data_IF_261972685703
#
_entry.id   IF_261972685703
#
_cell.length_a   1.000
_cell.length_b   1.000
_cell.length_c   1.000
_cell.angle_alpha   90.00
_cell.angle_beta   90.00
_cell.angle_gamma   90.00
#
_symmetry.space_group_name_H-M   'P 1'
#
loop_
_entity.id
_entity.type
_entity.pdbx_description
1 polymer ?
#
# COMPACT_ATOMS: atom_id res chain seq x y z
N UNK A 1 -10.99 10.24 5.56
CA UNK A 1 -11.31 9.69 7.02
C UNK A 1 -9.71 8.77 7.12
N UNK A 2 -9.17 8.27 7.40
CA UNK A 2 -7.98 7.94 7.44
C UNK A 2 -7.73 6.42 7.77
N UNK A 3 -7.15 5.50 7.46
CA UNK A 3 -7.14 4.09 7.63
C UNK A 3 -5.59 3.77 7.39
N UNK A 4 -4.82 2.43 8.32
CA UNK A 4 -3.92 1.97 8.37
C UNK A 4 -3.74 0.71 8.68
N UNK A 5 -2.97 0.10 7.60
CA UNK A 5 -3.39 -1.62 6.92
C UNK A 5 -1.80 -2.13 7.65
N UNK A 6 -1.81 -2.78 8.64
CA UNK A 6 0.03 -3.28 8.60
C UNK A 6 -0.11 -4.69 8.22
N UNK A 7 1.16 -5.41 7.91
CA UNK A 7 1.35 -6.69 7.59
C UNK A 7 2.56 -7.40 7.47
N UNK A 8 2.80 -8.68 8.25
CA UNK A 8 4.16 -8.84 8.74
C UNK A 8 3.83 -10.73 8.54
N UNK A 9 4.34 -11.30 7.65
CA UNK A 9 4.22 -12.75 7.49
C UNK A 9 5.11 -13.09 6.14
N UNK A 10 5.15 -14.32 5.63
CA UNK A 10 6.01 -14.75 4.90
C UNK A 10 5.39 -14.91 3.19
N UNK A 11 4.07 -14.36 2.70
CA UNK A 11 3.81 -13.75 1.69
C UNK A 11 4.77 -12.40 1.17
N UNK A 12 4.69 -12.26 -0.01
CA UNK A 12 4.38 -10.49 -0.70
C UNK A 12 3.61 -9.86 -0.36
N UNK A 13 3.74 -9.07 0.29
CA UNK A 13 2.33 -7.93 1.16
C UNK A 13 1.60 -6.97 0.00
N UNK A 14 2.39 -6.49 -1.01
CA UNK A 14 1.95 -5.11 -1.68
C UNK A 14 0.45 -5.91 -2.46
N UNK A 15 0.17 -7.20 -2.53
CA UNK A 15 -1.40 -7.42 -3.03
C UNK A 15 -2.11 -6.90 -1.83
N UNK A 16 -2.16 -7.75 -0.67
CA UNK A 16 -2.74 -8.10 0.79
C UNK A 16 -2.94 -6.75 1.51
N UNK A 17 -1.84 -5.61 0.82
CA UNK A 17 -2.16 -4.01 1.63
C UNK A 17 -3.20 -3.45 0.98
N UNK A 18 -2.80 -3.77 -0.69
CA UNK A 18 -3.75 -3.19 -1.19
C UNK A 18 -5.13 -3.51 -1.30
N UNK A 19 -5.29 -5.22 -1.52
CA UNK A 19 -6.83 -5.16 -1.14
C UNK A 19 -7.51 -4.76 0.29
N UNK A 20 -6.62 -4.24 1.14
CA UNK A 20 -7.07 -3.69 2.61
C UNK A 20 -7.55 -2.92 2.56
N UNK A 21 -6.64 -1.70 1.48
CA UNK A 21 -6.82 -0.49 1.26
C UNK A 21 -8.42 -0.73 0.92
N UNK A 22 -8.70 -1.41 -0.36
CA UNK A 22 -10.02 -1.16 -1.30
C UNK A 22 -10.53 -1.13 -0.45
N UNK A 23 -10.62 -1.73 0.80
CA UNK A 23 -11.73 -2.20 1.94
C UNK A 23 -12.10 -1.19 2.55
N UNK A 24 -11.43 0.13 2.79
CA UNK A 24 -10.99 1.16 3.71
C UNK A 24 -11.53 2.57 2.23
N UNK A 25 -11.50 2.52 1.77
CA UNK A 25 -11.50 3.52 0.47
C UNK A 25 -12.86 3.82 0.31
N UNK A 26 -13.91 3.63 0.69
CA UNK A 26 -15.47 3.86 1.05
C UNK A 26 -15.46 4.53 1.66
N UNK A 27 -14.62 4.74 3.14
CA UNK A 27 -14.51 5.84 4.20
C UNK A 27 -14.22 6.81 3.79
N UNK A 28 -13.71 7.27 2.62
CA UNK A 28 -13.11 8.87 2.11
C UNK A 28 -11.57 8.25 1.21
N UNK A 29 -10.97 9.74 0.90
CA UNK A 29 -9.67 9.39 0.50
C UNK A 29 -9.45 10.72 0.34
N UNK A 30 -7.99 11.12 0.52
CA UNK A 30 -7.07 12.45 0.06
C UNK A 30 -5.91 11.72 -0.62
N UNK A 31 -5.00 10.64 -0.10
CA UNK A 31 -4.13 9.87 -0.78
C UNK A 31 -4.25 8.60 -0.25
N UNK A 32 -3.17 7.80 -0.68
CA UNK A 32 -3.00 6.74 -0.19
C UNK A 32 -1.47 6.43 -0.20
N UNK A 33 -0.89 5.10 0.59
CA UNK A 33 0.61 4.82 0.71
C UNK A 33 0.56 3.39 0.68
N UNK A 34 1.80 2.93 0.24
CA UNK A 34 2.56 1.90 1.05
C UNK A 34 4.01 1.92 0.98
N UNK A 35 4.45 1.15 1.97
CA UNK A 35 5.87 1.20 2.03
C UNK A 35 6.32 -0.06 2.81
N UNK A 36 7.11 -0.73 2.02
CA UNK A 36 7.53 -2.03 2.45
C UNK A 36 9.09 -2.04 2.98
N UNK A 37 9.45 -3.45 3.83
CA UNK A 37 11.39 -3.51 3.92
C UNK A 37 10.99 -4.40 2.69
N UNK A 38 12.13 -4.91 1.89
CA UNK A 38 12.82 -5.79 1.32
C UNK A 38 14.18 -5.82 1.40
N UNK A 39 15.06 -6.90 1.41
CA UNK A 39 16.21 -6.83 1.97
C UNK A 39 17.29 -5.82 2.54
N UNK A 40 16.79 -5.65 3.99
CA UNK A 40 16.95 -4.08 4.55
C UNK A 40 16.74 -2.87 4.02
N UNK A 41 16.00 -2.59 2.63
CA UNK A 41 15.62 -1.51 1.96
C UNK A 41 14.29 -0.86 2.10
N UNK A 42 14.05 0.29 2.71
CA UNK A 42 12.25 0.71 2.81
C UNK A 42 12.30 1.28 1.13
N UNK A 43 11.15 0.88 0.91
CA UNK A 43 10.47 1.12 -0.58
C UNK A 43 9.13 1.63 -0.09
N UNK A 44 8.90 3.02 -1.10
CA UNK A 44 7.66 3.53 -0.75
C UNK A 44 6.73 3.99 -1.97
N UNK A 45 5.77 3.82 -2.22
CA UNK A 45 4.55 4.68 -3.36
C UNK A 45 3.54 5.33 -2.45
N UNK A 46 3.45 6.50 -2.69
CA UNK A 46 2.15 7.56 -2.65
C UNK A 46 1.73 7.77 -3.98
N UNK A 47 0.12 8.14 -3.70
CA UNK A 47 -0.44 9.02 -5.05
C UNK A 47 -1.46 9.80 -4.34
N UNK A 48 -1.49 10.82 -4.79
CA UNK A 48 -3.05 11.52 -4.55
C UNK A 48 -4.18 11.04 -5.05
N UNK A 49 -5.16 11.54 -4.59
CA UNK A 49 -6.54 10.80 -5.42
C UNK A 49 -7.18 9.43 -4.94
N UNK A 50 -7.86 8.89 -5.57
CA UNK A 50 -8.17 7.48 -5.49
C UNK A 50 -7.19 6.65 -5.77
N UNK A 51 -7.73 5.54 -4.53
CA UNK A 51 -6.61 4.09 -4.55
C UNK A 51 -6.10 3.80 -5.74
N UNK A 52 -7.05 3.89 -7.04
CA UNK A 52 -6.73 3.38 -8.48
C UNK A 52 -5.41 4.52 -8.71
N UNK A 53 -5.12 5.63 -8.37
CA UNK A 53 -4.06 6.15 -8.72
C UNK A 53 -2.45 5.77 -7.96
N UNK A 54 -2.44 5.29 -6.90
CA UNK A 54 -1.53 4.01 -6.09
C UNK A 54 -1.08 2.99 -7.34
N UNK A 55 -2.76 2.32 -7.23
CA UNK A 55 -2.46 1.17 -8.54
C UNK A 55 -1.19 1.07 -9.40
N UNK A 56 -1.94 1.95 -10.16
CA UNK A 56 -1.66 2.66 -11.57
C UNK A 56 0.26 3.15 -11.08
N UNK A 57 0.49 3.28 -9.99
CA UNK A 57 1.77 3.68 -9.58
C UNK A 57 2.79 2.59 -9.49
N UNK A 58 1.67 1.75 -8.51
CA UNK A 58 2.62 0.47 -8.29
C UNK A 58 2.82 -0.70 -9.51
N UNK A 59 1.78 -0.62 -10.33
CA UNK A 59 1.90 -1.47 -11.63
C UNK A 59 3.12 -1.31 -12.06
N UNK A 60 3.24 0.28 -12.16
CA UNK A 60 4.89 0.40 -12.80
C UNK A 60 5.93 0.28 -12.09
N UNK A 61 5.69 0.24 -10.94
CA UNK A 61 7.06 0.02 -9.77
C UNK A 61 6.92 -0.50 -8.64
N UNK A 62 6.55 -1.51 -8.53
CA UNK A 62 5.75 -2.61 -7.81
C UNK A 62 6.98 -2.26 -6.26
N UNK A 63 6.61 -2.71 -5.06
CA UNK A 63 7.27 -2.30 -3.81
C UNK A 63 7.37 -4.05 -3.70
N UNK A 64 8.45 -4.49 -3.00
CA UNK A 64 8.87 -5.90 -2.73
C UNK A 64 8.97 -6.53 -1.57
N UNK A 65 8.55 -7.73 -0.96
CA UNK A 65 8.46 -7.56 0.77
C UNK A 65 7.49 -8.64 1.51
N UNK A 66 7.73 -8.91 2.49
CA UNK A 66 6.63 -9.74 3.66
C UNK A 66 6.42 -8.77 4.31
N UNK A 67 6.93 -7.62 4.68
CA UNK A 67 6.14 -6.70 5.78
C UNK A 67 6.47 -5.45 4.98
N UNK A 68 5.28 -4.65 5.64
CA UNK A 68 4.76 -3.58 5.27
C UNK A 68 3.88 -2.78 5.47
N UNK A 69 3.51 -1.37 5.48
CA UNK A 69 2.50 -1.07 6.05
C UNK A 69 1.54 -0.01 4.65
N UNK A 70 0.45 0.21 4.82
CA UNK A 70 -0.50 0.89 3.93
C UNK A 70 -1.06 1.93 4.47
N UNK A 71 -1.41 3.03 3.86
CA UNK A 71 -2.47 4.07 4.30
C UNK A 71 -3.90 4.88 3.43
N UNK A 72 -4.12 5.29 3.69
CA UNK A 72 -5.39 5.85 2.50
C UNK A 72 -6.30 7.03 3.48
#
# INVERSE_FOLDING_TARGET
MCGIVGYVGNKECQKIILGSLERLEYRGYDSSGIATIYHDKLQSRRAVGKLSELKIKIKKMPVLGSLGIGHI
#
